data_IF_577908418521
#
_entry.id   IF_577908418521
#
_cell.length_a   1.000
_cell.length_b   1.000
_cell.length_c   1.000
_cell.angle_alpha   90.00
_cell.angle_beta   90.00
_cell.angle_gamma   90.00
#
_symmetry.space_group_name_H-M   'P 1'
#
loop_
_entity.id
_entity.type
_entity.pdbx_description
1 polymer ?
#
# COMPACT_ATOMS: atom_id res chain seq x y z
N UNK A 1 -9.72 11.43 1.67
CA UNK A 1 -9.07 12.23 2.47
C UNK A 1 -10.71 13.52 2.02
N UNK A 2 -10.68 13.99 1.44
CA UNK A 2 -11.42 15.40 0.93
C UNK A 2 -12.81 14.83 1.31
N UNK A 3 -13.50 13.66 1.18
CA UNK A 3 -14.58 13.40 1.54
C UNK A 3 -14.65 12.87 3.26
N UNK A 4 -13.78 13.07 3.90
CA UNK A 4 -13.58 13.30 5.20
C UNK A 4 -14.11 15.21 5.34
N UNK A 5 -13.06 15.70 5.24
CA UNK A 5 -12.88 16.98 5.43
C UNK A 5 -14.01 17.85 4.62
N UNK A 6 -14.71 17.53 4.01
CA UNK A 6 -16.09 18.07 4.30
C UNK A 6 -17.28 17.13 4.43
N UNK A 7 -17.29 16.52 5.20
CA UNK A 7 -18.11 15.99 6.27
C UNK A 7 -19.09 14.66 4.94
N UNK A 8 -18.70 14.31 3.66
CA UNK A 8 -19.12 13.74 3.01
C UNK A 8 -19.01 11.72 3.55
N UNK A 9 -17.76 11.54 4.44
CA UNK A 9 -17.35 10.21 5.22
C UNK A 9 -17.59 10.38 6.52
N UNK A 10 -17.01 9.46 7.54
CA UNK A 10 -16.98 9.98 8.66
C UNK A 10 -14.94 9.39 9.26
N UNK A 11 -15.13 8.49 8.37
CA UNK A 11 -13.51 7.84 8.16
C UNK A 11 -13.06 7.91 6.96
N UNK A 12 -11.69 7.19 6.65
CA UNK A 12 -11.26 7.06 5.43
C UNK A 12 -10.02 6.01 6.03
N UNK A 13 -9.90 4.93 5.01
CA UNK A 13 -8.86 3.97 5.17
C UNK A 13 -7.77 4.65 4.54
N UNK A 14 -6.43 5.28 4.60
CA UNK A 14 -5.42 5.26 4.05
C UNK A 14 -4.09 5.03 4.17
N UNK A 15 -3.33 4.52 2.72
CA UNK A 15 -1.90 3.98 3.39
C UNK A 15 -0.96 5.00 3.87
N UNK A 16 -0.14 4.35 4.79
CA UNK A 16 0.95 5.18 5.42
C UNK A 16 1.74 5.88 4.85
N UNK A 17 2.09 5.60 3.35
CA UNK A 17 2.76 6.38 2.27
C UNK A 17 2.22 7.04 2.18
N UNK A 18 0.55 7.60 1.39
CA UNK A 18 -0.30 7.98 1.33
C UNK A 18 -0.51 9.23 1.89
N UNK A 19 -0.36 8.99 3.65
CA UNK A 19 -0.96 9.60 4.88
C UNK A 19 0.50 11.14 4.54
N UNK A 20 1.72 10.11 4.58
CA UNK A 20 3.06 10.86 4.79
C UNK A 20 3.31 11.60 3.54
N UNK A 21 2.64 11.78 2.61
CA UNK A 21 2.84 12.42 1.13
C UNK A 21 1.77 13.25 1.37
N UNK A 22 0.51 13.11 1.82
CA UNK A 22 -0.04 14.13 2.47
C UNK A 22 -0.27 15.46 3.17
N UNK A 23 0.26 14.62 4.18
CA UNK A 23 0.70 15.73 5.37
C UNK A 23 1.60 16.33 4.68
N UNK A 24 2.52 16.08 3.74
CA UNK A 24 3.54 17.08 3.36
C UNK A 24 3.36 18.13 2.45
N UNK A 25 2.29 17.90 1.83
CA UNK A 25 1.77 18.77 0.37
C UNK A 25 0.22 19.21 0.31
N UNK A 26 -0.59 18.51 1.55
CA UNK A 26 -2.25 18.94 1.41
C UNK A 26 -2.68 19.60 2.46
N UNK A 27 -2.88 20.78 2.15
CA UNK A 27 -3.49 21.27 3.74
C UNK A 27 -4.38 20.81 4.58
N UNK A 28 -5.41 20.34 3.37
CA UNK A 28 -6.99 19.91 3.97
C UNK A 28 -6.38 18.49 5.15
N UNK A 29 -5.25 18.38 5.45
CA UNK A 29 -5.00 17.22 6.04
C UNK A 29 -4.76 17.39 7.50
N UNK A 30 -4.56 19.12 7.71
CA UNK A 30 -4.66 19.76 9.14
C UNK A 30 -5.77 19.18 9.75
N UNK A 31 -6.87 19.08 8.94
CA UNK A 31 -8.14 19.07 9.29
C UNK A 31 -8.52 17.37 10.08
N UNK A 32 -7.49 16.88 9.64
CA UNK A 32 -8.04 15.12 9.82
C UNK A 32 -7.00 15.02 10.67
N UNK A 33 -7.38 13.67 11.19
CA UNK A 33 -6.99 13.10 12.44
C UNK A 33 -6.67 11.45 12.57
N UNK A 34 -5.15 11.36 13.20
CA UNK A 34 -5.55 9.29 12.73
C UNK A 34 -6.08 9.04 13.66
N UNK A 35 -6.87 8.12 13.90
CA UNK A 35 -8.00 7.31 14.58
C UNK A 35 -7.53 5.98 15.08
N UNK A 36 -6.62 5.72 14.42
CA UNK A 36 -5.96 4.04 14.66
C UNK A 36 -4.96 3.61 13.50
N UNK A 37 -4.18 2.78 13.48
CA UNK A 37 -3.88 1.83 12.56
C UNK A 37 -4.31 0.44 12.58
N UNK A 38 -4.05 0.35 11.43
CA UNK A 38 -4.14 -1.37 11.17
C UNK A 38 -2.94 -2.07 10.93
N UNK A 39 -3.18 -3.79 11.49
CA UNK A 39 -1.80 -4.33 11.26
C UNK A 39 -1.14 -4.04 9.74
N UNK A 40 0.55 -4.02 9.93
CA UNK A 40 0.76 -4.39 8.31
C UNK A 40 0.61 -4.90 7.63
N UNK A 41 0.56 -4.48 5.97
CA UNK A 41 0.24 -6.13 4.94
C UNK A 41 1.28 -5.53 4.30
N UNK A 42 1.57 -6.82 3.65
CA UNK A 42 2.35 -6.92 2.11
C UNK A 42 1.64 -5.93 1.55
N UNK A 43 3.05 -5.00 1.03
CA UNK A 43 2.70 -3.68 -0.23
C UNK A 43 2.27 -4.42 -1.09
N UNK A 44 1.59 -3.90 -2.24
CA UNK A 44 0.78 -4.42 -3.61
C UNK A 44 1.88 -5.50 -4.06
N UNK A 45 1.85 -6.81 -4.93
CA UNK A 45 2.54 -7.49 -6.02
C UNK A 45 3.13 -6.61 -7.13
N UNK A 46 4.33 -6.58 -7.51
CA UNK A 46 4.45 -6.70 -8.79
C UNK A 46 4.09 -8.26 -9.47
N UNK A 47 3.35 -7.71 -10.51
CA UNK A 47 3.49 -9.20 -10.92
C UNK A 47 3.27 -9.45 -12.41
N UNK A 48 3.85 -10.49 -12.76
CA UNK A 48 3.85 -10.96 -14.21
C UNK A 48 2.77 -11.90 -14.89
N UNK A 49 2.93 -11.65 -16.45
CA UNK A 49 1.93 -12.76 -17.07
C UNK A 49 2.12 -14.35 -17.12
N UNK A 50 1.86 -14.83 -17.19
CA UNK A 50 2.01 -16.24 -17.02
C UNK A 50 3.03 -16.33 -17.99
N UNK A 51 2.84 -16.18 -19.52
CA UNK A 51 4.13 -16.25 -20.31
C UNK A 51 5.14 -15.62 -20.15
N UNK A 52 5.58 -14.82 -19.42
CA UNK A 52 6.71 -14.16 -18.87
C UNK A 52 7.34 -14.46 -17.53
N UNK A 53 6.60 -15.52 -16.72
CA UNK A 53 6.67 -16.12 -15.65
C UNK A 53 8.27 -16.99 -15.63
N UNK A 54 9.16 -16.90 -16.62
CA UNK A 54 10.63 -16.78 -16.64
C UNK A 54 11.56 -15.60 -16.19
N UNK A 55 10.49 -14.47 -16.45
CA UNK A 55 11.38 -13.05 -16.09
C UNK A 55 11.10 -12.97 -15.00
N UNK A 56 11.07 -13.62 -13.87
CA UNK A 56 10.34 -13.33 -13.07
C UNK A 56 11.32 -12.48 -11.57
N UNK A 57 12.61 -13.76 -12.00
CA UNK A 57 13.98 -13.21 -10.71
C UNK A 57 14.64 -11.99 -11.73
N UNK A 58 14.59 -11.90 -13.13
CA UNK A 58 15.34 -11.15 -13.90
C UNK A 58 15.00 -9.49 -13.20
N UNK A 59 13.13 -9.53 -13.62
CA UNK A 59 12.62 -8.26 -12.77
C UNK A 59 12.22 -8.35 -11.26
N UNK A 60 12.58 -9.20 -10.52
CA UNK A 60 13.18 -9.00 -9.27
C UNK A 60 14.12 -8.21 -8.76
N UNK A 61 15.30 -8.60 -9.66
CA UNK A 61 16.94 -7.91 -9.57
C UNK A 61 16.67 -7.04 -10.07
N UNK A 62 16.13 -6.03 -11.15
CA UNK A 62 15.88 -4.91 -11.41
C UNK A 62 15.67 -3.74 -10.91
N UNK A 63 14.36 -4.39 -9.96
CA UNK A 63 13.57 -3.69 -8.99
C UNK A 63 14.61 -3.26 -7.81
N UNK A 64 15.19 -4.50 -7.02
CA UNK A 64 15.99 -4.43 -6.74
C UNK A 64 17.58 -3.49 -6.95
N UNK A 65 17.65 -3.70 -7.66
CA UNK A 65 18.65 -2.42 -8.11
C UNK A 65 18.63 -1.22 -8.33
N UNK A 66 17.26 -0.89 -9.26
CA UNK A 66 16.55 0.31 -9.38
C UNK A 66 16.53 1.07 -7.74
N UNK A 67 15.49 0.44 -6.71
CA UNK A 67 15.49 1.24 -5.59
C UNK A 67 16.74 1.13 -4.40
N UNK A 68 17.84 0.32 -4.90
CA UNK A 68 18.91 0.64 -4.35
C UNK A 68 19.80 1.70 -4.92
N UNK A 69 19.74 2.42 -5.99
CA UNK A 69 20.20 3.40 -6.60
C UNK A 69 19.39 4.23 -6.67
N UNK A 70 17.99 4.76 -5.80
CA UNK A 70 17.80 6.46 -5.43
C UNK A 70 18.13 6.69 -4.40
N UNK A 71 17.95 8.25 -4.38
CA UNK A 71 18.61 8.92 -3.55
C UNK A 71 17.98 9.28 -2.72
N UNK A 72 18.87 9.16 -1.53
CA UNK A 72 17.67 9.55 0.03
C UNK A 72 16.43 10.62 0.17
N UNK A 73 16.47 11.92 -1.28
CA UNK A 73 15.68 12.52 -1.79
C UNK A 73 14.49 11.70 -1.98
N UNK A 74 14.68 10.85 -3.02
CA UNK A 74 13.45 10.18 -3.35
C UNK A 74 12.87 9.33 -2.45
N UNK A 75 13.75 8.64 -1.45
CA UNK A 75 13.60 7.75 -0.68
C UNK A 75 12.86 7.90 0.60
N UNK A 76 13.26 8.64 0.81
CA UNK A 76 12.50 9.51 2.45
C UNK A 76 11.14 9.72 1.76
N UNK A 77 10.54 10.65 1.15
CA UNK A 77 9.30 10.79 1.04
C UNK A 77 8.11 9.43 1.26
N UNK A 78 9.06 8.66 0.23
CA UNK A 78 8.28 7.28 -0.09
C UNK A 78 8.50 6.10 0.95
N UNK A 79 9.07 6.44 1.88
CA UNK A 79 9.43 5.56 2.79
C UNK A 79 9.83 4.07 2.55
N UNK A 80 10.46 4.43 1.10
CA UNK A 80 11.14 3.52 0.70
C UNK A 80 12.49 2.83 1.32
N UNK A 81 12.76 1.84 2.11
CA UNK A 81 14.24 1.59 2.52
C UNK A 81 14.38 0.35 1.93
N UNK A 82 13.71 -0.35 1.23
CA UNK A 82 14.43 -1.75 0.32
C UNK A 82 13.88 -2.39 0.04
N UNK A 83 13.68 -3.46 -0.89
CA UNK A 83 13.00 -4.11 -2.02
C UNK A 83 12.97 -5.35 -1.51
N UNK A 84 12.18 -6.25 -1.66
CA UNK A 84 11.90 -7.81 -0.45
C UNK A 84 11.16 -8.50 -1.39
N UNK A 85 11.74 -9.82 -2.24
CA UNK A 85 10.82 -10.64 -2.56
C UNK A 85 10.04 -11.30 -1.52
N UNK A 86 8.63 -11.72 -1.48
CA UNK A 86 7.82 -12.18 -0.75
C UNK A 86 7.21 -13.48 -1.25
N UNK A 87 7.16 -14.15 -0.50
CA UNK A 87 6.32 -15.69 -1.34
C UNK A 87 4.78 -15.53 -1.18
N UNK A 88 4.40 -16.16 -2.36
CA UNK A 88 2.65 -15.66 -2.27
C UNK A 88 2.03 -16.06 -1.24
N UNK A 89 2.32 -16.55 0.17
CA UNK A 89 1.52 -17.19 1.09
C UNK A 89 1.59 -15.97 2.46
N UNK A 90 1.88 -15.06 2.08
CA UNK A 90 2.60 -13.85 2.83
C UNK A 90 0.95 -13.06 2.42
N UNK A 91 0.33 -12.91 1.55
CA UNK A 91 -0.59 -12.13 0.89
C UNK A 91 -2.30 -13.53 1.11
N UNK A 92 -2.27 -14.03 1.61
CA UNK A 92 -3.53 -15.16 2.10
C UNK A 92 -4.41 -14.45 3.74
N UNK A 93 -3.42 -13.75 3.71
CA UNK A 93 -3.78 -13.22 4.87
C UNK A 93 -4.94 -11.69 4.95
N UNK A 94 -4.75 -11.25 3.21
CA UNK A 94 -5.40 -10.69 2.37
C UNK A 94 -7.24 -11.12 2.18
N UNK A 95 -6.92 -12.63 1.49
CA UNK A 95 -7.77 -13.64 1.62
C UNK A 95 -8.76 -13.89 2.68
N UNK A 96 -8.31 -13.95 3.76
CA UNK A 96 -9.12 -14.48 5.03
C UNK A 96 -10.08 -12.96 5.69
N UNK A 97 -9.17 -11.67 5.30
CA UNK A 97 -9.69 -10.56 5.86
C UNK A 97 -10.78 -9.99 4.56
N UNK A 98 -10.81 -10.65 3.93
CA UNK A 98 -11.89 -10.34 2.20
C UNK A 98 -12.95 -11.37 2.83
N UNK A 99 -12.65 -12.63 3.41
CA UNK A 99 -13.64 -13.33 3.39
C UNK A 99 -13.98 -13.40 4.90
N UNK A 100 -13.59 -13.09 5.64
CA UNK A 100 -14.27 -12.13 7.25
C UNK A 100 -15.22 -11.29 6.75
N UNK A 101 -14.79 -10.21 6.18
CA UNK A 101 -15.41 -9.21 6.03
C UNK A 101 -16.84 -9.29 5.18
N UNK A 102 -16.54 -10.63 4.06
CA UNK A 102 -18.10 -10.63 3.26
C UNK A 102 -18.52 -11.24 3.97
N UNK A 103 -18.40 -12.04 5.36
CA UNK A 103 -19.43 -12.98 5.73
C UNK A 103 -20.00 -12.28 7.45
N UNK A 104 -19.28 -10.75 7.69
CA UNK A 104 -19.49 -9.18 8.31
C UNK A 104 -21.09 -9.00 7.77
N UNK A 105 -21.11 -9.30 6.31
CA UNK A 105 -21.87 -8.80 5.49
C UNK A 105 -21.81 -7.35 4.74
N UNK A 106 -19.99 -7.15 4.57
CA UNK A 106 -19.88 -6.19 4.28
C UNK A 106 -19.71 -6.38 2.10
N UNK A 107 -20.30 -5.37 1.52
CA UNK A 107 -20.03 -5.85 -0.05
C UNK A 107 -19.11 -6.16 -0.30
N UNK A 108 -19.19 -7.16 -1.96
CA UNK A 108 -18.16 -7.01 -2.07
C UNK A 108 -17.31 -5.93 -3.00
N UNK A 109 -16.26 -5.34 -2.72
CA UNK A 109 -15.62 -4.21 -3.60
C UNK A 109 -15.37 -5.01 -5.13
N UNK A 110 -16.76 -4.27 -5.77
CA UNK A 110 -16.34 -4.81 -7.81
C UNK A 110 -15.17 -4.00 -7.89
#
# INVERSE_FOLDING_TARGET
MLAVVEGRADLAAIDAVAWSLAASHEPAVDDLRIVGWTEPLPAPPLVVGWAQAGLRDTVNSAVADAVASLGLEVRRPLDLYGYRVRPTSDYEVLADRLAAAVSEGYPRVA
#
